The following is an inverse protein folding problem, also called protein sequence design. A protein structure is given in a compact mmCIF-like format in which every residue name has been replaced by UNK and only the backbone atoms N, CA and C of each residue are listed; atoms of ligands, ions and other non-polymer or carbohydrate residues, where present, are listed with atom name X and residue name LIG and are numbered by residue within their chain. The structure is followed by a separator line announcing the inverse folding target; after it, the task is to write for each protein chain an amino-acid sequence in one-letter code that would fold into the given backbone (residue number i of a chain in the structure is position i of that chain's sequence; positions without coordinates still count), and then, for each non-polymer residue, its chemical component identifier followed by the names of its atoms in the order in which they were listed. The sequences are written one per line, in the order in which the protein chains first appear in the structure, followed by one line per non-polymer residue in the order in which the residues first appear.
data_IF_461777545313
#
_entry.id   IF_461777545313
#
_cell.length_a   1.000
_cell.length_b   1.000
_cell.length_c   1.000
_cell.angle_alpha   90.00
_cell.angle_beta   90.00
_cell.angle_gamma   90.00
#
_symmetry.space_group_name_H-M   'P 1'
#
loop_
_entity.id
_entity.type
_entity.pdbx_description
1 polymer ?
#
# COMPACT_ATOMS: atom_id res chain seq x y z
N UNK A 1 -10.65 12.21 37.26
CA UNK A 1 -11.34 11.58 36.16
C UNK A 1 -10.68 11.07 35.51
N UNK A 2 -10.45 9.44 35.06
CA UNK A 2 -9.41 9.01 34.41
C UNK A 2 -9.89 9.06 33.18
N UNK A 3 -9.42 9.74 32.37
CA UNK A 3 -9.30 9.93 30.69
C UNK A 3 -8.77 8.27 30.34
N UNK A 4 -10.48 7.33 29.80
CA UNK A 4 -10.03 6.04 29.05
C UNK A 4 -8.81 6.25 28.39
N UNK A 5 -7.75 5.19 28.41
CA UNK A 5 -6.42 5.42 27.40
C UNK A 5 -6.80 4.35 26.00
N UNK A 6 -8.17 3.81 26.10
CA UNK A 6 -8.05 2.99 24.87
C UNK A 6 -8.86 3.76 23.95
N UNK A 7 -8.77 3.56 22.53
CA UNK A 7 -9.42 3.51 21.28
C UNK A 7 -10.87 3.02 21.18
N UNK A 8 -11.92 3.23 21.14
CA UNK A 8 -13.37 2.17 21.48
C UNK A 8 -13.60 1.89 19.87
N UNK A 9 -12.94 1.98 19.21
CA UNK A 9 -12.93 1.20 17.25
C UNK A 9 -12.79 0.23 17.12
N UNK A 10 -13.56 -0.88 16.91
CA UNK A 10 -13.12 -2.16 16.15
C UNK A 10 -11.96 -1.94 15.35
N UNK A 11 -10.77 -2.88 15.99
CA UNK A 11 -9.73 -3.40 14.67
C UNK A 11 -10.01 -4.01 13.69
N UNK A 12 -9.52 -3.73 12.77
CA UNK A 12 -9.81 -4.25 11.62
C UNK A 12 -8.39 -4.91 11.11
N UNK A 13 -7.81 -4.67 10.99
CA UNK A 13 -6.40 -4.85 10.86
C UNK A 13 -5.27 -3.94 11.57
N UNK A 14 -3.82 -4.84 11.64
CA UNK A 14 -2.58 -3.98 11.75
C UNK A 14 -1.44 -4.87 10.80
N UNK A 15 -0.81 -4.11 10.27
CA UNK A 15 0.35 -4.17 9.29
C UNK A 15 1.43 -3.26 9.19
N UNK A 16 1.32 -2.93 7.57
CA UNK A 16 2.22 -2.36 6.61
C UNK A 16 1.11 -2.22 5.64
N UNK A 17 0.92 -1.15 4.89
CA UNK A 17 0.31 -0.63 3.22
C UNK A 17 1.42 0.32 2.68
N UNK A 18 2.69 -0.14 2.40
CA UNK A 18 3.33 0.50 1.16
C UNK A 18 2.60 0.68 -0.19
N UNK A 19 3.13 1.85 -0.95
CA UNK A 19 2.70 2.33 -2.16
C UNK A 19 3.55 2.91 -2.88
N UNK A 20 3.70 2.22 -4.23
CA UNK A 20 4.52 3.48 -5.21
C UNK A 20 3.47 3.54 -6.04
N UNK A 21 3.21 4.97 -6.51
CA UNK A 21 2.23 5.37 -8.04
C UNK A 21 3.14 6.37 -8.47
N UNK A 22 3.32 6.00 -10.12
CA UNK A 22 3.95 6.53 -10.56
C UNK A 22 2.85 7.54 -11.23
N UNK A 23 3.18 8.60 -11.70
CA UNK A 23 3.22 9.48 -13.18
C UNK A 23 4.18 10.11 -14.56
N UNK A 24 3.53 10.21 -15.22
CA UNK A 24 4.71 10.78 -16.69
C UNK A 24 4.30 12.22 -16.90
N UNK A 25 3.37 12.75 -16.54
CA UNK A 25 3.14 14.31 -16.24
C UNK A 25 2.92 15.38 -14.96
N UNK A 26 3.40 14.69 -14.18
CA UNK A 26 3.90 15.44 -12.91
C UNK A 26 2.92 15.22 -12.09
N UNK A 27 1.73 14.00 -11.95
CA UNK A 27 1.06 14.16 -11.52
C UNK A 27 -0.72 13.88 -11.92
N UNK A 28 -0.76 14.25 -13.09
CA UNK A 28 -2.14 14.76 -13.36
C UNK A 28 -2.75 13.55 -14.19
N UNK A 29 -2.04 12.15 -14.50
CA UNK A 29 -2.54 10.68 -14.63
C UNK A 29 -1.44 9.89 -14.34
N UNK A 30 -2.15 9.12 -13.28
CA UNK A 30 -1.20 7.95 -12.57
C UNK A 30 -0.84 6.75 -13.21
N UNK A 31 0.40 6.62 -14.10
CA UNK A 31 0.42 5.47 -15.14
C UNK A 31 0.55 4.22 -14.37
N UNK A 32 0.73 4.31 -13.22
CA UNK A 32 1.41 2.94 -12.31
C UNK A 32 -0.02 2.93 -10.93
N UNK A 33 -0.51 2.32 -10.15
CA UNK A 33 -0.47 1.96 -9.10
C UNK A 33 -0.60 0.88 -8.34
N UNK A 34 0.48 0.97 -7.30
CA UNK A 34 0.22 -0.39 -6.72
C UNK A 34 0.14 -0.26 -4.84
N UNK A 35 -0.48 -1.01 -4.03
CA UNK A 35 -0.62 -1.37 -2.90
C UNK A 35 -0.05 -2.55 -2.53
N UNK A 36 0.92 -2.55 -1.75
CA UNK A 36 2.07 -3.61 -1.04
C UNK A 36 1.39 -3.71 0.33
N UNK A 37 0.30 -4.89 1.30
CA UNK A 37 0.56 -5.00 1.94
C UNK A 37 1.46 -6.16 3.14
N UNK A 38 1.81 -5.60 4.23
CA UNK A 38 1.94 -7.13 4.74
C UNK A 38 1.48 -7.00 6.23
N UNK A 39 0.52 -8.01 6.47
CA UNK A 39 0.00 -8.11 7.55
C UNK A 39 -0.28 -9.10 8.43
N UNK A 40 0.04 -8.13 9.97
CA UNK A 40 0.08 -9.30 11.15
C UNK A 40 -1.07 -9.97 11.78
N UNK A 41 -2.43 -9.00 11.43
CA UNK A 41 -3.66 -9.51 12.15
C UNK A 41 -4.46 -8.76 11.27
N UNK A 42 -5.59 -9.94 10.99
CA UNK A 42 -6.77 -9.63 10.22
C UNK A 42 -7.97 -10.87 10.43
N UNK A 43 -9.11 -10.48 10.24
CA UNK A 43 -10.10 -11.77 9.96
C UNK A 43 -9.44 -12.59 9.58
N UNK A 44 -8.84 -12.26 7.77
CA UNK A 44 -8.54 -13.68 7.19
C UNK A 44 -7.13 -14.14 7.60
N UNK A 45 -6.47 -13.93 8.70
CA UNK A 45 -5.05 -13.69 9.06
C UNK A 45 -3.80 -13.13 8.67
N UNK A 46 -3.01 -13.51 9.15
CA UNK A 46 -1.63 -12.64 8.35
C UNK A 46 -1.04 -12.72 6.93
N UNK A 47 -0.70 -12.30 6.21
CA UNK A 47 -0.39 -12.80 4.84
C UNK A 47 0.38 -11.17 4.00
N UNK A 48 1.08 -11.70 2.72
CA UNK A 48 0.66 -10.57 2.37
C UNK A 48 0.21 -10.17 0.86
N UNK A 49 -0.09 -9.52 -0.02
CA UNK A 49 -0.82 -8.74 -0.74
C UNK A 49 -0.15 -7.67 -1.43
N UNK A 50 0.06 -8.30 -2.92
CA UNK A 50 0.15 -6.72 -3.94
C UNK A 50 -1.04 -6.96 -4.59
N UNK A 51 -1.52 -5.54 -4.59
CA UNK A 51 -2.24 -4.74 -5.23
C UNK A 51 -1.77 -4.05 -6.80
N UNK A 52 -1.94 -4.51 -8.20
CA UNK A 52 -1.05 -3.35 -9.07
C UNK A 52 -1.91 -3.27 -10.00
N UNK A 53 -1.69 -2.06 -10.66
CA UNK A 53 -2.19 -1.55 -12.48
C UNK A 53 -1.52 -0.72 -12.75
N UNK A 54 -0.97 -1.06 -13.97
CA UNK A 54 0.00 -0.54 -14.78
C UNK A 54 -0.04 -0.27 -16.09
N UNK A 55 0.12 1.13 -17.01
CA UNK A 55 -0.42 1.13 -18.43
C UNK A 55 1.02 0.10 -19.42
N UNK A 56 2.22 -0.43 -18.38
CA UNK A 56 3.05 -0.91 -19.47
C UNK A 56 2.91 -2.54 -18.88
N UNK A 57 1.94 -3.00 -17.82
CA UNK A 57 1.44 -4.43 -17.52
C UNK A 57 -0.39 -4.48 -18.24
N UNK A 58 -0.10 -4.19 -19.53
CA UNK A 58 -1.35 -3.94 -20.06
C UNK A 58 -2.69 -3.03 -20.07
N UNK A 59 -2.33 -2.38 -18.97
CA UNK A 59 -3.18 -1.91 -18.07
C UNK A 59 -4.51 -2.76 -17.00
N UNK A 60 -4.11 -4.24 -16.76
CA UNK A 60 -5.11 -4.50 -16.15
C UNK A 60 -4.94 -4.84 -14.89
N UNK A 61 -5.46 -5.13 -13.77
CA UNK A 61 -5.23 -5.30 -12.13
C UNK A 61 -4.72 -6.66 -12.07
N UNK A 62 -3.40 -6.82 -11.26
CA UNK A 62 -2.52 -7.85 -11.27
C UNK A 62 -2.60 -8.45 -9.64
N UNK A 63 -2.88 -9.28 -9.20
CA UNK A 63 -3.00 -9.76 -7.62
C UNK A 63 -2.45 -10.78 -7.33
N UNK A 64 -1.59 -10.50 -6.43
CA UNK A 64 -0.12 -11.87 -5.74
C UNK A 64 -0.35 -11.56 -4.50
N UNK A 65 -0.26 -13.10 -3.50
CA UNK A 65 -0.81 -13.08 -2.62
C UNK A 65 -0.14 -14.62 -1.76
N UNK A 66 0.64 -14.65 -0.78
CA UNK A 66 0.79 -15.61 0.21
C UNK A 66 -0.34 -16.18 0.86
N UNK A 67 -1.31 -15.44 1.09
CA UNK A 67 -2.41 -15.86 1.75
C UNK A 67 -3.88 -15.22 1.02
N UNK A 68 -4.40 -16.00 -0.06
CA UNK A 68 -5.56 -15.46 -1.10
C UNK A 68 -7.10 -15.01 -0.14
N UNK A 69 -7.01 -15.68 0.90
CA UNK A 69 -8.13 -15.25 2.02
C UNK A 69 -7.66 -13.74 2.15
N UNK A 70 -6.73 -13.42 2.86
CA UNK A 70 -6.89 -12.20 3.10
C UNK A 70 -6.56 -11.37 1.81
N UNK A 71 -6.20 -11.43 0.59
CA UNK A 71 -6.63 -10.72 -0.57
C UNK A 71 -7.82 -10.37 -0.64
N UNK A 72 -8.75 -11.54 -0.51
CA UNK A 72 -10.37 -11.16 -0.99
C UNK A 72 -10.88 -10.31 0.54
N UNK A 73 -10.31 -10.63 1.48
CA UNK A 73 -11.20 -9.63 2.39
C UNK A 73 -10.17 -8.09 2.54
N UNK A 74 -9.41 -8.28 1.75
CA UNK A 74 -8.59 -6.57 1.16
C UNK A 74 -9.24 -5.87 0.23
N UNK A 75 -9.78 -6.75 -0.30
CA UNK A 75 -10.30 -5.95 -1.91
C UNK A 75 -11.60 -5.46 -0.96
N UNK A 76 -12.94 -6.14 -0.45
CA UNK A 76 -13.86 -6.28 0.13
C UNK A 76 -13.89 -5.02 1.13
N UNK A 77 -12.92 -5.07 2.51
CA UNK A 77 -12.83 -4.70 3.33
C UNK A 77 -12.42 -2.78 3.06
N UNK A 78 -11.18 -2.78 2.42
CA UNK A 78 -10.35 -1.49 2.40
C UNK A 78 -10.02 -0.84 0.77
N UNK A 79 -9.93 -1.70 -0.07
CA UNK A 79 -9.25 -1.14 -1.37
C UNK A 79 -10.49 -1.04 -2.19
N UNK A 80 -11.79 -1.57 -1.99
CA UNK A 80 -13.17 -0.65 -2.68
C UNK A 80 -13.13 0.72 -2.08
N UNK A 81 -12.56 1.27 -1.02
CA UNK A 81 -12.67 2.47 -0.77
C UNK A 81 -11.50 3.31 -1.14
N UNK A 82 -10.65 2.49 -0.96
CA UNK A 82 -9.07 3.24 -1.83
C UNK A 82 -8.65 3.50 -3.76
N UNK A 83 -9.19 2.31 -3.98
CA UNK A 83 -9.24 2.27 -5.76
C UNK A 83 -10.50 1.39 -5.77
N UNK A 84 -11.50 1.59 -6.21
CA UNK A 84 -12.92 0.65 -6.44
C UNK A 84 -12.41 -0.69 -7.73
N UNK A 85 -11.12 -0.53 -8.52
CA UNK A 85 -10.53 -1.18 -9.79
C UNK A 85 -10.04 -2.71 -8.79
N UNK A 86 -10.10 -2.33 -7.81
CA UNK A 86 -8.69 -3.21 -6.93
C UNK A 86 -10.27 -4.00 -6.13
N UNK A 87 -10.98 -3.77 -5.97
CA UNK A 87 -12.43 -4.53 -5.44
C UNK A 87 -12.95 -5.47 -6.39
N UNK A 88 -12.57 -5.89 -7.31
CA UNK A 88 -13.06 -6.92 -8.50
C UNK A 88 -12.47 -8.39 -8.18
N UNK A 89 -13.60 -9.30 -7.34
CA UNK A 89 -13.17 -10.63 -6.80
C UNK A 89 -12.98 -11.81 -7.44
N UNK A 90 -13.37 -11.34 -9.31
CA UNK A 90 -13.36 -12.17 -10.37
C UNK A 90 -11.63 -11.97 -11.01
N UNK A 91 -11.22 -11.11 -10.35
CA UNK A 91 -9.60 -11.28 -10.95
C UNK A 91 -8.85 -12.14 -10.32
N UNK A 92 -7.98 -13.26 -10.79
CA UNK A 92 -7.31 -14.08 -10.27
C UNK A 92 -6.26 -13.49 -9.58
N UNK A 93 -5.96 -14.15 -7.81
CA UNK A 93 -5.24 -13.89 -7.29
C UNK A 93 -3.74 -15.12 -7.45
N UNK A 94 -2.68 -14.80 -7.67
CA UNK A 94 -1.40 -15.40 -8.25
C UNK A 94 -0.93 -15.60 -7.35
N UNK A 95 -0.49 -16.85 -6.29
CA UNK A 95 0.16 -17.39 -5.14
C UNK A 95 1.89 -16.70 -5.59
N UNK A 96 2.02 -15.94 -4.63
CA UNK A 96 3.52 -15.23 -4.27
C UNK A 96 4.40 -15.44 -2.94
N UNK A 97 5.48 -15.66 -3.42
CA UNK A 97 6.71 -15.39 -2.17
C UNK A 97 6.97 -13.78 -1.81
N UNK A 98 7.09 -13.50 -0.92
CA UNK A 98 7.52 -12.08 -0.83
C UNK A 98 8.62 -12.10 0.14
N UNK A 99 9.45 -11.66 -0.38
CA UNK A 99 10.79 -10.95 0.43
C UNK A 99 11.22 -9.56 0.22
N UNK A 100 12.21 -9.15 1.62
CA UNK A 100 12.21 -7.49 1.37
C UNK A 100 14.13 -7.34 1.65
N UNK A 101 14.68 -6.68 1.49
CA UNK A 101 15.91 -6.16 1.36
C UNK A 101 15.99 -4.81 1.73
N UNK A 102 16.70 -4.52 2.32
CA UNK A 102 17.19 -2.94 2.25
C UNK A 102 17.21 -2.25 3.53
N UNK A 103 17.37 -0.72 4.36
CA UNK A 103 16.87 -0.38 5.25
C UNK A 103 16.56 1.39 4.77
N UNK A 104 15.72 1.98 5.54
CA UNK A 104 15.09 3.24 5.47
C UNK A 104 15.99 4.51 5.14
N UNK A 105 17.38 4.04 5.74
CA UNK A 105 18.91 5.08 5.70
C UNK A 105 19.21 5.15 4.68
N UNK A 106 18.81 4.30 3.46
CA UNK A 106 19.60 4.20 1.82
C UNK A 106 18.06 3.72 0.95
N UNK A 107 17.61 2.51 1.07
CA UNK A 107 16.85 2.06 0.13
C UNK A 107 16.10 0.80 0.81
N UNK A 108 14.47 0.53 0.54
CA UNK A 108 14.25 -0.32 0.99
C UNK A 108 13.56 -1.31 -0.19
N UNK A 109 13.76 -1.99 -0.39
CA UNK A 109 12.74 -3.46 -1.68
C UNK A 109 12.07 -3.94 -0.93
N UNK A 110 10.39 -4.29 -1.81
CA UNK A 110 9.79 -5.36 -1.34
C UNK A 110 10.10 -6.17 -2.60
N UNK A 111 10.09 -7.77 -2.61
CA UNK A 111 9.92 -8.51 -3.99
C UNK A 111 9.30 -9.29 -3.57
N UNK A 112 8.42 -9.64 -4.74
CA UNK A 112 7.70 -10.14 -5.06
C UNK A 112 7.70 -11.46 -5.93
N UNK A 113 7.74 -12.65 -5.96
CA UNK A 113 7.88 -14.08 -6.79
C UNK A 113 7.08 -14.84 -6.89
N UNK A 114 7.04 -15.30 -8.02
CA UNK A 114 6.11 -16.29 -8.99
C UNK A 114 7.05 -17.31 -10.09
N UNK A 115 6.44 -18.56 -10.17
CA UNK A 115 6.73 -19.01 -11.12
C UNK A 115 7.49 -18.03 -12.48
N UNK A 116 6.42 -17.02 -12.87
CA UNK A 116 6.39 -16.45 -14.11
C UNK A 116 6.86 -15.36 -13.69
N UNK A 117 6.92 -14.11 -12.87
CA UNK A 117 7.15 -12.98 -12.38
C UNK A 117 7.80 -12.63 -11.13
N UNK A 118 8.94 -11.84 -11.19
CA UNK A 118 9.64 -11.31 -10.92
C UNK A 118 8.90 -9.61 -10.46
N UNK A 119 8.49 -9.18 -9.82
CA UNK A 119 8.77 -7.53 -9.12
C UNK A 119 9.17 -6.89 -7.52
N UNK A 120 9.93 -5.71 -7.94
CA UNK A 120 10.87 -5.30 -7.69
C UNK A 120 9.49 -3.99 -7.09
N UNK A 121 9.30 -3.33 -5.93
CA UNK A 121 9.24 -2.28 -5.46
C UNK A 121 10.32 -1.76 -4.89
N UNK A 122 10.88 -0.60 -4.70
CA UNK A 122 12.00 -0.06 -4.22
C UNK A 122 11.27 1.57 -3.93
N UNK A 123 11.66 2.37 -2.61
CA UNK A 123 11.69 3.10 -2.15
C UNK A 123 13.27 3.35 -1.43
N UNK A 124 13.97 5.00 -2.09
CA UNK A 124 14.91 5.64 -2.17
C UNK A 124 14.52 6.86 -1.59
N UNK A 125 15.50 7.87 -1.58
CA UNK A 125 16.32 9.25 -0.77
C UNK A 125 14.36 9.56 -0.04
N UNK A 126 14.60 9.04 1.21
CA UNK A 126 13.23 9.40 1.90
C UNK A 126 13.46 11.11 2.83
N UNK A 127 11.80 10.83 2.55
CA UNK A 127 11.58 12.26 3.36
C UNK A 127 11.25 11.92 5.01
N UNK A 128 11.09 13.13 5.73
CA UNK A 128 11.28 13.24 7.27
C UNK A 128 9.84 12.30 7.46
N UNK A 129 9.87 11.32 8.26
CA UNK A 129 9.08 9.90 8.87
C UNK A 129 7.86 11.34 9.40
N UNK A 130 5.95 10.87 9.73
CA UNK A 130 5.85 11.50 10.16
C UNK A 130 4.22 10.40 10.23
N UNK A 131 3.48 10.46 11.67
CA UNK A 131 2.78 9.60 11.92
C UNK A 131 1.15 9.97 11.33
N UNK A 132 0.56 9.47 10.53
CA UNK A 132 -0.74 9.87 9.64
C UNK A 132 -1.52 9.72 10.64
N UNK A 133 -3.02 9.69 10.95
CA UNK A 133 -3.83 9.85 11.69
C UNK A 133 -5.38 10.74 11.38
N UNK A 134 -6.10 9.21 11.01
CA UNK A 134 -7.57 9.68 10.55
C UNK A 134 -8.34 8.99 10.94
N UNK A 135 -9.48 9.99 12.05
CA UNK A 135 -10.19 9.65 12.96
C UNK A 135 -11.25 8.44 11.75
N UNK A 136 -11.65 7.37 13.05
CA UNK A 136 -13.05 6.53 12.43
C UNK A 136 -14.03 7.34 12.42
N UNK A 137 -14.68 7.58 11.21
CA UNK A 137 -16.04 8.15 10.64
C UNK A 137 -15.76 9.57 9.91
N UNK A 138 -14.43 9.89 10.11
CA UNK A 138 -13.93 11.47 9.61
C UNK A 138 -14.06 11.58 8.11
N UNK A 139 -14.11 10.38 7.45
CA UNK A 139 -13.84 10.46 6.11
C UNK A 139 -15.19 10.34 5.13
N UNK A 140 -15.76 11.16 4.39
CA UNK A 140 -16.64 10.85 3.66
C UNK A 140 -16.71 9.62 2.85
N UNK A 141 -17.52 8.63 3.25
CA UNK A 141 -17.95 7.23 1.96
C UNK A 141 -16.62 6.15 2.65
N UNK A 142 -15.65 6.80 3.74
CA UNK A 142 -14.62 5.70 4.55
C UNK A 142 -14.82 5.54 5.75
N UNK A 143 -15.73 4.55 6.76
CA UNK A 143 -16.42 4.38 7.72
C UNK A 143 -15.06 4.41 8.50
N UNK A 144 -13.90 4.06 7.87
CA UNK A 144 -12.76 3.89 8.42
C UNK A 144 -11.62 5.06 9.48
N UNK A 145 -10.91 4.73 10.41
CA UNK A 145 -9.83 5.44 10.87
C UNK A 145 -8.55 4.40 10.48
N UNK A 146 -7.57 5.30 10.27
CA UNK A 146 -5.96 4.54 10.42
C UNK A 146 -4.77 5.78 11.17
N UNK A 147 -4.45 4.49 11.62
CA UNK A 147 -2.75 5.32 12.59
C UNK A 147 -1.45 4.63 11.51
N UNK A 148 -0.97 5.44 11.14
CA UNK A 148 0.20 4.73 10.61
C UNK A 148 1.48 5.42 10.52
N UNK A 149 2.36 5.03 10.39
CA UNK A 149 3.95 5.76 10.18
C UNK A 149 4.17 5.89 9.01
N UNK A 150 4.27 7.13 7.95
CA UNK A 150 4.64 7.54 6.91
C UNK A 150 5.73 7.93 6.91
N UNK A 151 6.30 7.32 5.79
CA UNK A 151 7.97 7.43 5.38
C UNK A 151 7.60 7.60 3.80
N UNK A 152 7.88 9.02 3.84
CA UNK A 152 7.54 9.00 1.90
C UNK A 152 9.22 9.24 1.65
N UNK A 153 8.94 8.47 -0.11
CA UNK A 153 10.00 8.67 -0.60
C UNK A 153 10.01 9.70 -2.00
N UNK A 154 10.91 10.67 -1.95
CA UNK A 154 10.71 11.32 -3.18
C UNK A 154 11.31 11.04 -4.45
N UNK A 155 12.22 9.47 -4.55
CA UNK A 155 12.05 8.45 -5.84
C UNK A 155 11.42 7.04 -5.42
N UNK A 156 11.12 5.91 -6.54
CA UNK A 156 10.70 5.12 -6.11
C UNK A 156 11.06 4.57 -7.63
N UNK A 157 10.92 3.18 -7.16
CA UNK A 157 11.18 2.56 -8.81
C UNK A 157 10.68 1.11 -8.67
N UNK A 158 9.82 0.44 -9.14
CA UNK A 158 9.11 -0.33 -9.86
C UNK A 158 9.40 -1.23 -11.01
N UNK A 159 9.93 -2.50 -10.57
CA UNK A 159 10.26 -3.27 -11.93
C UNK A 159 9.81 -4.50 -11.80
N UNK A 160 9.14 -5.04 -12.95
CA UNK A 160 8.50 -6.61 -13.44
C UNK A 160 9.03 -6.97 -14.41
N UNK A 161 10.06 -8.06 -13.83
CA UNK A 161 10.45 -9.10 -15.11
C UNK A 161 11.51 -8.40 -15.63
N UNK A 162 12.47 -7.96 -14.77
CA UNK A 162 13.47 -7.08 -15.01
C UNK A 162 13.64 -5.59 -15.94
N UNK A 163 12.78 -5.30 -16.54
CA UNK A 163 12.01 -4.54 -16.83
C UNK A 163 11.81 -3.02 -15.83
N UNK A 164 12.15 -1.77 -15.88
CA UNK A 164 12.11 -0.51 -15.50
C UNK A 164 10.52 -0.18 -15.70
N UNK A 165 9.77 -0.07 -15.00
CA UNK A 165 8.50 0.74 -15.42
C UNK A 165 8.64 2.28 -15.18
N UNK A 166 7.87 3.19 -16.21
CA UNK A 166 8.41 4.55 -16.40
C UNK A 166 7.35 5.20 -15.71
N UNK A 167 8.02 6.43 -15.26
CA UNK A 167 7.26 7.53 -14.58
C UNK A 167 7.82 7.72 -12.94
N UNK A 168 7.81 9.02 -12.64
CA UNK A 168 8.01 9.45 -11.08
C UNK A 168 7.23 9.40 -10.00
N UNK A 169 7.48 9.34 -8.84
CA UNK A 169 6.54 9.75 -7.88
C UNK A 169 6.50 11.03 -7.93
N UNK A 170 4.99 11.77 -7.37
CA UNK A 170 5.13 13.11 -7.06
C UNK A 170 5.29 13.49 -5.52
N UNK A 171 5.66 14.62 -5.52
CA UNK A 171 5.86 15.10 -4.25
C UNK A 171 4.46 16.06 -4.02
N UNK A 172 3.80 15.79 -2.34
CA UNK A 172 2.45 16.18 -1.92
C UNK A 172 2.64 17.01 -0.43
N UNK A 173 2.03 17.31 -0.49
CA UNK A 173 1.44 17.78 1.15
C UNK A 173 0.95 17.19 1.64
N UNK A 174 0.89 16.51 2.91
CA UNK A 174 -0.50 15.93 3.68
C UNK A 174 -0.82 16.46 4.90
N UNK A 175 -1.46 17.61 4.93
CA UNK A 175 -1.56 18.50 6.19
C UNK A 175 -0.15 19.62 5.97
N UNK A 176 0.22 19.70 7.14
CA UNK A 176 1.49 20.66 7.27
C UNK A 176 3.06 19.35 7.13
N UNK A 177 2.91 18.17 6.26
CA UNK A 177 3.97 17.30 6.40
C UNK A 177 4.12 17.67 4.75
N UNK A 178 5.25 17.37 4.14
CA UNK A 178 5.62 16.83 3.40
C UNK A 178 5.65 15.42 2.93
N UNK A 179 5.07 14.74 1.89
CA UNK A 179 4.84 13.54 1.50
C UNK A 179 4.96 13.37 0.26
N UNK A 180 4.70 12.10 -0.24
CA UNK A 180 4.91 11.50 -1.54
C UNK A 180 3.98 10.80 -2.25
N UNK A 181 3.50 10.64 -3.36
CA UNK A 181 2.84 9.46 -4.33
C UNK A 181 3.55 7.85 -3.98
N UNK A 182 4.80 7.93 -3.43
CA UNK A 182 5.32 6.65 -2.69
C UNK A 182 5.89 7.36 -1.57
N UNK A 183 5.11 5.83 -0.77
CA UNK A 183 5.84 6.34 1.11
C UNK A 183 5.69 4.41 1.46
N UNK A 184 6.53 4.39 1.99
CA UNK A 184 6.59 3.10 2.94
C UNK A 184 5.43 3.54 4.27
N UNK A 185 4.40 2.81 3.96
CA UNK A 185 3.18 2.78 5.66
C UNK A 185 3.43 2.15 6.30
N UNK A 186 4.50 2.27 7.46
CA UNK A 186 4.69 1.06 8.63
C UNK A 186 3.81 1.74 9.66
N UNK A 187 3.87 -0.02 10.33
CA UNK A 187 2.61 0.01 11.75
C UNK A 187 1.19 0.51 11.69
N UNK A 188 0.57 0.05 10.49
CA UNK A 188 -0.57 0.72 9.62
C UNK A 188 -1.59 -0.39 10.39
N UNK A 189 -2.33 0.65 11.16
CA UNK A 189 -3.65 0.27 12.07
C UNK A 189 -4.75 0.70 11.36
N UNK A 190 -5.68 -0.26 10.65
CA UNK A 190 -7.44 0.35 10.59
C UNK A 190 -7.70 -0.15 11.57
N UNK A 191 -9.01 0.39 11.93
CA UNK A 191 -10.49 0.67 12.78
C UNK A 191 -11.58 0.81 12.21
N UNK A 192 -12.82 1.04 12.53
CA UNK A 192 -13.66 1.00 12.31
C UNK A 192 -15.22 1.06 13.51
N UNK A 193 -16.28 2.41 13.81
CA UNK A 193 -17.21 2.45 14.66
C UNK A 193 -17.87 0.98 14.51
#
# INVERSE_FOLDING_TARGET
MTTNPTDPNQIRLTGENSFIRLSQDEGSTQSTRTSHWRILLSPAGPGHVLFMKSDQADDEVRIYADNIALARWLQEEIECLLFPEFADQDIPVTEAEFTKSGDVRSFWTEKVLTDDDEILLTWYDFLEPYMLRVEAGSAPGRPHGVYSCFIPSRRAQLTINGQVVDGEPTLEMRGDKQSSSACLAWSETWVRP
#
